data_IF_386848359615
#
_entry.id   IF_386848359615
#
_cell.length_a   1.000
_cell.length_b   1.000
_cell.length_c   1.000
_cell.angle_alpha   90.00
_cell.angle_beta   90.00
_cell.angle_gamma   90.00
#
_symmetry.space_group_name_H-M   'P 1'
#
loop_
_entity.id
_entity.type
_entity.pdbx_description
1 polymer ?
#
# COMPACT_ATOMS: atom_id res chain seq x y z
N UNK A 1 -1.94 17.62 -14.49
CA UNK A 1 -2.53 17.03 -12.67
C UNK A 1 -1.79 17.57 -11.86
N UNK A 2 -2.22 17.73 -10.80
CA UNK A 2 -1.34 18.38 -9.29
C UNK A 2 -0.81 16.69 -9.02
N UNK A 3 0.23 16.87 -8.57
CA UNK A 3 0.61 15.40 -8.02
C UNK A 3 -0.01 15.55 -6.61
N UNK A 4 -0.45 14.48 -6.16
CA UNK A 4 -1.66 14.52 -4.94
C UNK A 4 -0.40 14.25 -3.56
N UNK A 5 0.45 14.04 -3.50
CA UNK A 5 1.66 14.11 -2.68
C UNK A 5 1.43 15.66 -1.96
N UNK A 6 1.64 16.41 -3.21
CA UNK A 6 1.96 18.21 -2.48
C UNK A 6 1.00 18.80 -2.40
N UNK A 7 -0.34 18.05 -2.71
CA UNK A 7 -1.17 18.67 -1.98
C UNK A 7 -2.46 17.66 -1.22
N UNK A 8 -2.04 16.87 -0.09
CA UNK A 8 -2.45 15.71 0.01
C UNK A 8 -4.47 15.59 0.25
N UNK A 9 -4.91 15.07 -0.55
CA UNK A 9 -6.28 14.97 -0.50
C UNK A 9 -6.93 13.53 -0.89
N UNK A 10 -5.75 12.45 -0.24
CA UNK A 10 -6.06 10.96 -0.63
C UNK A 10 -6.94 10.38 0.19
N UNK A 11 -7.35 10.78 1.61
CA UNK A 11 -8.47 9.83 2.27
C UNK A 11 -9.24 11.23 2.71
N UNK A 12 -10.54 10.83 3.25
CA UNK A 12 -11.27 12.13 4.56
C UNK A 12 -10.55 12.94 5.18
N UNK A 13 -9.61 12.48 5.60
CA UNK A 13 -8.48 13.78 6.40
C UNK A 13 -8.52 14.92 5.75
N UNK A 14 -8.47 15.28 4.55
CA UNK A 14 -7.91 15.96 3.89
C UNK A 14 -7.10 16.82 4.18
N UNK A 15 -5.61 16.76 4.59
CA UNK A 15 -4.96 17.60 5.15
C UNK A 15 -4.12 19.00 4.46
N UNK A 16 -4.36 18.03 3.46
CA UNK A 16 -3.51 19.22 2.23
C UNK A 16 -2.05 19.89 2.47
N UNK A 17 -1.58 18.86 3.24
CA UNK A 17 -0.15 19.25 3.05
C UNK A 17 0.83 18.41 2.21
N UNK A 18 1.91 19.44 1.87
CA UNK A 18 2.95 19.01 1.34
C UNK A 18 3.70 17.38 1.45
N UNK A 19 3.63 16.20 1.55
CA UNK A 19 4.49 15.27 2.13
C UNK A 19 5.83 15.46 1.52
N UNK A 20 5.83 16.15 0.65
CA UNK A 20 7.71 15.98 0.77
C UNK A 20 8.52 16.98 1.25
N UNK A 21 7.56 17.63 2.30
CA UNK A 21 8.30 18.85 3.24
C UNK A 21 7.97 18.51 4.98
N UNK A 22 6.19 18.22 4.64
CA UNK A 22 6.17 17.77 6.36
C UNK A 22 4.94 16.65 6.18
N UNK A 23 4.30 16.72 7.02
CA UNK A 23 3.71 15.15 7.65
C UNK A 23 2.25 15.66 7.93
N UNK A 24 0.96 15.30 7.20
CA UNK A 24 -0.09 15.08 7.90
C UNK A 24 -1.09 14.07 9.13
N UNK A 25 -2.20 14.19 9.02
CA UNK A 25 -2.54 13.12 9.86
C UNK A 25 -1.96 11.74 10.50
N UNK A 26 -1.52 11.38 9.20
CA UNK A 26 -0.97 9.59 9.33
C UNK A 26 0.39 9.86 9.00
N UNK A 27 1.26 10.76 9.40
CA UNK A 27 2.37 10.76 9.51
C UNK A 27 3.24 10.73 8.01
N UNK A 28 2.64 9.80 7.23
CA UNK A 28 3.51 9.46 6.11
C UNK A 28 4.01 10.20 5.34
N UNK A 29 5.70 10.50 4.79
CA UNK A 29 5.90 11.33 3.57
C UNK A 29 5.71 10.82 2.28
N UNK A 30 6.28 11.47 1.21
CA UNK A 30 6.04 11.27 0.38
C UNK A 30 7.70 10.33 -0.61
N UNK A 31 7.22 9.24 0.30
CA UNK A 31 7.87 7.46 0.40
C UNK A 31 7.28 6.71 0.89
N UNK A 32 7.11 5.42 0.04
CA UNK A 32 6.67 4.35 1.07
C UNK A 32 7.62 3.75 1.52
N UNK A 33 6.69 3.47 2.81
CA UNK A 33 7.44 2.76 4.41
C UNK A 33 6.15 1.62 4.20
N UNK A 34 7.48 0.45 4.58
CA UNK A 34 6.78 -1.35 4.51
C UNK A 34 7.61 -1.51 5.56
N UNK A 35 6.75 -2.15 6.54
CA UNK A 35 6.78 -2.82 7.98
C UNK A 35 7.37 -4.56 7.51
N UNK A 36 6.83 -4.59 6.82
CA UNK A 36 6.54 -6.50 6.53
C UNK A 36 6.24 -6.85 4.74
N UNK A 37 7.03 -7.57 4.12
CA UNK A 37 6.52 -8.36 2.98
C UNK A 37 6.64 -9.80 2.78
N UNK A 38 6.11 -10.41 2.91
CA UNK A 38 6.25 -11.63 2.65
C UNK A 38 4.69 -12.83 2.35
N UNK A 39 5.25 -14.38 2.47
CA UNK A 39 3.81 -14.81 2.74
C UNK A 39 3.40 -15.38 3.35
N UNK A 40 1.99 -14.79 3.29
CA UNK A 40 0.79 -15.12 4.19
C UNK A 40 -0.14 -16.26 4.20
N UNK A 41 -0.21 -17.61 5.03
CA UNK A 41 -1.26 -18.72 4.93
C UNK A 41 -2.62 -18.24 5.57
N UNK A 42 -2.58 -17.25 6.42
CA UNK A 42 -3.70 -17.18 7.24
C UNK A 42 -4.81 -16.01 6.98
N UNK A 43 -4.54 -15.51 5.40
CA UNK A 43 -5.94 -14.58 5.65
C UNK A 43 -7.03 -15.11 4.87
N UNK A 44 -8.30 -14.82 4.63
CA UNK A 44 -9.39 -15.46 4.50
C UNK A 44 -9.35 -16.36 3.00
N UNK A 45 -9.72 -17.12 3.07
CA UNK A 45 -9.45 -18.55 2.88
C UNK A 45 -9.70 -18.30 0.75
N UNK A 46 -10.26 -16.94 0.83
CA UNK A 46 -10.43 -16.67 -0.70
C UNK A 46 -9.44 -16.04 -1.21
N UNK A 47 -8.58 -15.45 -0.50
CA UNK A 47 -7.29 -14.55 -0.26
C UNK A 47 -5.86 -15.52 -0.21
N UNK A 48 -5.94 -16.51 0.58
CA UNK A 48 -4.88 -17.45 0.79
C UNK A 48 -4.55 -18.41 0.04
N UNK A 49 -5.85 -18.81 -0.27
CA UNK A 49 -5.88 -20.41 -1.00
C UNK A 49 -5.18 -21.49 -0.20
N UNK A 50 -4.52 -22.35 -1.71
CA UNK A 50 -3.71 -23.15 -1.31
C UNK A 50 -1.88 -22.74 -0.73
N UNK A 51 -1.59 -21.70 -1.76
CA UNK A 51 -0.28 -21.22 -1.69
C UNK A 51 -0.21 -20.02 -0.91
N UNK A 52 -0.62 -19.29 -0.66
CA UNK A 52 -0.88 -18.12 0.40
C UNK A 52 -1.16 -16.86 -0.45
N UNK A 53 -1.19 -16.04 0.53
CA UNK A 53 -1.04 -14.41 -0.57
C UNK A 53 0.22 -13.50 -0.32
N UNK A 54 0.95 -12.82 -1.05
CA UNK A 54 1.88 -12.12 -0.85
C UNK A 54 1.46 -10.86 -0.13
N UNK A 55 1.67 -10.78 0.53
CA UNK A 55 1.05 -9.48 1.60
C UNK A 55 2.18 -8.55 1.97
N UNK A 56 2.20 -7.28 1.77
CA UNK A 56 2.84 -6.09 2.07
C UNK A 56 2.00 -5.13 2.89
N UNK A 57 2.44 -5.06 4.16
CA UNK A 57 2.25 -4.11 5.30
C UNK A 57 2.66 -2.79 4.96
N UNK A 58 2.09 -2.17 4.52
CA UNK A 58 2.38 -0.33 4.38
C UNK A 58 2.64 0.01 6.40
N UNK A 59 3.55 1.01 6.17
CA UNK A 59 4.16 1.58 7.76
C UNK A 59 2.83 2.91 7.49
N UNK A 60 2.77 3.51 9.08
CA UNK A 60 1.88 4.48 8.90
C UNK A 60 -0.20 4.23 8.44
N UNK A 61 -0.83 4.34 9.04
CA UNK A 61 -2.36 4.81 8.61
C UNK A 61 -3.63 6.24 8.89
N UNK A 62 -4.22 5.68 8.24
CA UNK A 62 -4.98 6.95 8.17
C UNK A 62 -6.26 6.98 8.77
N UNK A 63 -6.35 5.73 9.90
CA UNK A 63 -7.72 5.48 10.59
C UNK A 63 -6.93 5.81 12.31
N UNK A 64 -5.85 4.89 12.67
CA UNK A 64 -5.48 4.77 14.05
C UNK A 64 -6.20 4.37 14.99
N UNK A 65 -6.16 3.43 14.74
CA UNK A 65 -7.47 2.24 15.64
C UNK A 65 -7.14 2.44 17.07
N UNK A 66 -7.82 2.86 18.22
CA UNK A 66 -6.99 2.25 19.37
C UNK A 66 -6.82 1.16 20.01
N UNK A 67 -7.52 0.08 19.33
CA UNK A 67 -7.49 -1.43 19.47
C UNK A 67 -6.84 -1.94 17.81
N UNK A 68 -5.92 -1.30 17.64
CA UNK A 68 -5.14 -2.01 15.92
C UNK A 68 -3.99 -2.63 16.66
N UNK A 69 -4.58 -4.04 16.08
CA UNK A 69 -3.80 -5.15 15.97
C UNK A 69 -2.35 -5.21 15.88
N UNK A 70 -1.83 -3.97 14.64
CA UNK A 70 -0.69 -3.88 14.26
C UNK A 70 -0.26 -2.40 14.43
N UNK A 71 -0.80 -2.09 15.92
CA UNK A 71 -0.37 -0.83 16.50
C UNK A 71 1.06 -0.39 15.84
N UNK A 72 2.31 -1.47 16.21
CA UNK A 72 3.32 -0.27 15.82
C UNK A 72 4.11 -0.39 14.19
N UNK A 73 3.25 -0.73 13.52
CA UNK A 73 3.45 -0.38 12.20
C UNK A 73 2.13 0.78 11.61
N UNK A 74 1.25 0.74 12.58
CA UNK A 74 0.00 2.04 11.85
C UNK A 74 1.16 3.38 12.79
N UNK A 75 1.81 2.98 13.64
CA UNK A 75 2.69 4.38 14.42
C UNK A 75 3.99 4.59 13.35
N UNK A 76 4.63 3.75 12.49
CA UNK A 76 5.38 4.23 11.42
C UNK A 76 6.59 3.09 11.65
N UNK A 77 6.65 2.11 12.53
CA UNK A 77 7.61 1.08 12.36
C UNK A 77 7.57 0.52 10.68
N UNK A 78 8.93 0.35 10.48
CA UNK A 78 8.99 -0.54 8.83
C UNK A 78 10.05 1.08 8.47
N UNK A 79 10.69 0.38 7.22
CA UNK A 79 11.50 1.00 5.85
C UNK A 79 11.32 1.67 5.37
N UNK A 80 11.65 2.94 4.86
CA UNK A 80 11.54 4.25 3.59
C UNK A 80 12.10 2.28 2.31
N UNK A 81 11.09 2.59 1.45
CA UNK A 81 12.20 1.86 -0.16
C UNK A 81 11.37 2.81 -1.37
N UNK A 82 12.66 2.81 -2.53
CA UNK A 82 11.46 3.36 -3.64
C UNK A 82 10.66 2.45 -4.27
N UNK A 83 10.10 3.36 -4.95
CA UNK A 83 9.08 2.89 -5.85
C UNK A 83 9.47 1.61 -6.59
N UNK A 84 10.68 1.37 -7.24
CA UNK A 84 11.65 0.35 -8.44
C UNK A 84 12.08 -0.73 -7.19
N UNK A 85 12.13 -0.24 -5.42
CA UNK A 85 12.03 -1.95 -4.27
C UNK A 85 11.39 -2.36 -4.50
N UNK A 86 9.97 -1.54 -4.39
CA UNK A 86 8.29 -2.23 -4.43
C UNK A 86 7.86 -2.71 -5.34
N UNK A 87 7.87 -1.82 -6.64
CA UNK A 87 8.15 -2.92 -7.61
C UNK A 87 9.07 -4.64 -8.06
N UNK A 88 10.28 -4.36 -7.30
CA UNK A 88 10.80 -6.11 -6.87
C UNK A 88 10.32 -6.89 -6.22
N UNK A 89 9.73 -5.92 -4.88
CA UNK A 89 9.20 -6.95 -4.16
C UNK A 89 7.95 -7.93 -4.56
N UNK A 90 7.06 -6.88 -5.22
CA UNK A 90 5.85 -7.46 -6.05
C UNK A 90 6.38 -8.47 -6.79
N UNK A 91 7.41 -8.73 -7.87
CA UNK A 91 7.86 -9.86 -8.51
C UNK A 91 8.41 -10.89 -7.59
N UNK A 92 9.15 -10.69 -6.75
CA UNK A 92 9.77 -11.59 -5.56
C UNK A 92 8.72 -12.39 -5.08
N UNK A 93 7.37 -11.45 -4.60
CA UNK A 93 6.34 -12.36 -4.04
C UNK A 93 5.75 -13.16 -5.23
N UNK A 94 5.20 -12.88 -6.19
CA UNK A 94 4.70 -13.73 -7.47
C UNK A 94 5.76 -15.08 -7.84
N UNK A 95 7.39 -14.94 -7.42
CA UNK A 95 8.06 -16.03 -8.22
C UNK A 95 8.23 -17.09 -6.74
N UNK A 96 7.34 -16.49 -5.99
CA UNK A 96 7.16 -17.57 -4.76
C UNK A 96 5.69 -18.44 -4.92
N UNK A 97 5.28 -18.24 -5.73
CA UNK A 97 3.99 -18.87 -6.29
C UNK A 97 2.48 -18.48 -5.58
N UNK A 98 2.78 -16.81 -5.15
CA UNK A 98 1.25 -16.80 -3.99
C UNK A 98 0.73 -16.85 -5.11
N UNK A 99 -0.81 -16.68 -4.45
CA UNK A 99 -1.81 -16.35 -5.26
C UNK A 99 -2.25 -14.87 -5.47
N UNK A 100 -1.82 -14.07 -4.74
CA UNK A 100 -2.18 -12.63 -4.96
C UNK A 100 -1.26 -11.38 -4.22
N UNK A 101 -0.74 -10.55 -4.62
CA UNK A 101 -0.36 -9.43 -3.78
C UNK A 101 -1.30 -8.71 -3.14
N UNK A 102 -1.27 -8.67 -1.66
CA UNK A 102 -2.21 -8.14 -0.69
C UNK A 102 -1.57 -7.15 -0.46
N UNK A 103 -2.22 -5.65 -0.17
CA UNK A 103 -1.84 -4.10 -0.18
C UNK A 103 -2.63 -4.00 1.34
N UNK A 104 -1.56 -3.79 1.99
CA UNK A 104 -2.70 -4.12 3.83
C UNK A 104 -2.24 -2.47 3.43
N UNK A 105 -3.28 -1.66 3.91
CA UNK A 105 -3.40 -0.25 4.82
C UNK A 105 -2.74 0.50 3.08
N UNK A 106 -3.08 0.59 2.35
CA UNK A 106 -2.46 1.05 1.16
C UNK A 106 -2.55 3.17 0.54
N UNK A 107 -3.65 3.22 1.35
CA UNK A 107 -4.22 4.32 1.13
C UNK A 107 -3.82 5.58 0.97
N UNK A 108 -2.86 5.91 2.03
CA UNK A 108 -1.75 6.70 1.78
C UNK A 108 -0.76 7.09 0.92
N UNK A 109 -0.50 5.84 0.65
CA UNK A 109 0.88 5.72 -0.37
C UNK A 109 0.12 5.16 -1.90
N UNK A 110 -0.88 5.47 -2.15
CA UNK A 110 -1.53 4.97 -3.53
C UNK A 110 -1.13 5.58 -4.88
N UNK A 111 -0.62 6.88 -5.28
CA UNK A 111 0.02 7.27 -6.13
C UNK A 111 1.02 6.69 -6.16
N UNK A 112 2.10 6.39 -4.99
CA UNK A 112 3.44 5.68 -5.16
C UNK A 112 3.45 4.17 -5.79
N UNK A 113 2.39 3.62 -4.51
CA UNK A 113 1.80 1.78 -5.29
C UNK A 113 1.42 1.80 -6.63
N UNK A 114 0.38 2.61 -7.41
CA UNK A 114 0.15 2.61 -8.98
C UNK A 114 0.89 2.71 -9.82
N UNK A 115 1.88 3.66 -9.23
CA UNK A 115 3.41 3.94 -10.41
C UNK A 115 4.04 2.30 -10.10
N UNK A 116 4.39 2.03 -8.86
CA UNK A 116 5.28 0.56 -8.89
C UNK A 116 4.71 -0.96 -9.31
N UNK A 117 3.29 -0.52 -9.35
CA UNK A 117 2.14 -1.87 -10.07
C UNK A 117 2.55 -1.84 -11.50
N UNK A 118 2.09 -0.49 -11.91
CA UNK A 118 2.46 -0.40 -13.25
C UNK A 118 3.65 -1.24 -13.76
N UNK A 119 4.84 -0.41 -13.59
CA UNK A 119 6.11 -0.97 -13.71
C UNK A 119 6.06 -2.57 -13.91
N UNK A 120 5.48 -2.63 -11.99
CA UNK A 120 5.75 -4.19 -12.22
C UNK A 120 4.86 -5.32 -13.15
N UNK A 121 3.91 -4.52 -13.90
CA UNK A 121 2.81 -5.04 -15.23
C UNK A 121 3.73 -5.12 -16.11
N UNK A 122 4.52 -4.41 -16.39
CA UNK A 122 5.25 -4.19 -17.45
C UNK A 122 6.29 -5.37 -17.71
N UNK A 123 7.22 -5.78 -16.41
CA UNK A 123 8.12 -6.64 -15.95
C UNK A 123 7.91 -7.85 -15.95
N UNK A 124 6.37 -8.54 -16.20
CA UNK A 124 5.62 -9.57 -16.05
C UNK A 124 4.88 -10.06 -14.48
N UNK A 125 4.33 -8.91 -13.91
CA UNK A 125 3.36 -9.01 -12.53
C UNK A 125 2.17 -9.39 -12.83
N UNK A 126 1.63 -10.98 -13.51
CA UNK A 126 0.19 -11.07 -13.68
C UNK A 126 -0.74 -11.37 -12.76
N UNK A 127 -0.34 -12.02 -11.48
CA UNK A 127 -1.45 -12.03 -10.19
C UNK A 127 -2.13 -11.13 -9.76
N UNK A 128 -3.34 -11.15 -9.06
CA UNK A 128 -4.03 -10.35 -9.33
C UNK A 128 -3.64 -9.49 -7.57
N UNK A 129 -3.80 -8.50 -7.61
CA UNK A 129 -3.90 -6.91 -6.96
C UNK A 129 -5.29 -7.28 -5.84
N UNK A 130 -5.04 -7.41 -4.44
CA UNK A 130 -5.92 -7.35 -3.48
C UNK A 130 -5.42 -6.01 -2.68
N UNK A 131 -6.24 -4.86 -2.79
CA UNK A 131 -6.14 -3.80 -1.94
C UNK A 131 -7.12 -3.82 -0.59
N UNK A 132 -6.42 -4.20 0.33
CA UNK A 132 -6.95 -4.37 1.97
C UNK A 132 -7.09 -2.96 2.29
N UNK A 133 -8.22 -2.42 2.51
CA UNK A 133 -8.32 -1.20 3.37
C UNK A 133 -9.38 -0.72 4.29
N UNK A 134 -9.16 0.21 4.99
CA UNK A 134 -10.11 0.33 6.43
C UNK A 134 -11.64 0.71 5.77
N UNK A 135 -11.40 1.05 4.45
CA UNK A 135 -12.75 1.62 3.65
C UNK A 135 -12.74 3.26 4.21
N UNK A 136 -12.18 3.91 4.72
CA UNK A 136 -11.69 5.13 5.11
C UNK A 136 -10.57 5.72 3.93
N UNK A 137 -11.49 6.09 2.66
CA UNK A 137 -11.40 6.66 1.24
C UNK A 137 -11.77 7.62 0.87
N UNK A 138 -11.26 8.62 -0.13
CA UNK A 138 -11.60 9.20 -1.09
C UNK A 138 -12.23 8.56 -2.13
N UNK A 139 -13.07 8.60 -2.93
CA UNK A 139 -13.35 7.63 -4.43
C UNK A 139 -12.41 8.47 -5.23
N UNK A 140 -12.08 9.17 -5.56
CA UNK A 140 -10.83 9.53 -6.32
C UNK A 140 -9.62 9.02 -6.40
N UNK A 141 -9.50 8.07 -4.94
CA UNK A 141 -8.15 7.44 -4.45
C UNK A 141 -8.52 5.95 -5.34
N UNK A 142 -9.50 5.39 -4.83
CA UNK A 142 -10.27 4.35 -5.23
C UNK A 142 -9.69 4.36 -6.82
N UNK A 143 -10.80 4.78 -7.49
CA UNK A 143 -10.43 5.09 -8.69
C UNK A 143 -9.44 5.52 -9.34
N UNK A 144 -7.93 5.55 -8.80
CA UNK A 144 -6.87 5.95 -9.04
C UNK A 144 -5.82 4.58 -9.23
N UNK A 145 -6.54 3.29 -8.31
CA UNK A 145 -5.84 2.44 -8.76
C UNK A 145 -6.66 1.65 -9.55
N UNK A 146 -7.64 1.79 -9.62
CA UNK A 146 -8.81 0.61 -10.12
C UNK A 146 -8.40 1.14 -12.07
N UNK A 147 -8.45 2.40 -12.32
CA UNK A 147 -7.62 2.79 -13.44
C UNK A 147 -6.76 2.09 -14.22
N UNK A 148 -6.60 1.49 -15.35
CA UNK A 148 -5.52 1.24 -16.31
C UNK A 148 -4.61 2.10 -16.56
#
# INVERSE_FOLDING_TARGET
MINPLRKCTLCPRNCQVNRYIETGYCKAKAKIKVALASVHMWEEPCISGENGSGTIFFSHCNMGCIYCQNYKISKGYGKEISVKRFKEICLELQSKNVNNINLVTPTHYTPLIKKGLLKAKEEGLTIPIVYNTSSYENVDTIKMMIQR
#
